data_IF_995942485755
#
_entry.id   IF_995942485755
#
_cell.length_a   1.000
_cell.length_b   1.000
_cell.length_c   1.000
_cell.angle_alpha   90.00
_cell.angle_beta   90.00
_cell.angle_gamma   90.00
#
_symmetry.space_group_name_H-M   'P 1'
#
loop_
_entity.id
_entity.type
_entity.pdbx_description
1 polymer ?
#
# COMPACT_ATOMS: atom_id res chain seq x y z
N UNK A 1 27.04 -9.96 -10.15
CA UNK A 1 25.44 -10.23 -10.34
C UNK A 1 25.10 -11.55 -10.72
N UNK A 2 23.78 -11.97 -10.82
CA UNK A 2 23.82 -13.53 -10.93
C UNK A 2 22.11 -13.50 -10.30
N UNK A 3 21.96 -15.09 -10.75
CA UNK A 3 20.59 -15.64 -10.21
C UNK A 3 20.03 -15.41 -8.76
N UNK A 4 20.92 -14.80 -7.69
CA UNK A 4 20.64 -14.98 -6.70
C UNK A 4 21.57 -13.21 -6.36
N UNK A 5 20.21 -12.38 -6.57
CA UNK A 5 20.56 -11.11 -6.40
C UNK A 5 19.91 -10.19 -5.56
N UNK A 6 20.33 -9.60 -4.57
CA UNK A 6 19.39 -8.71 -3.55
C UNK A 6 19.14 -7.75 -4.28
N UNK A 7 17.93 -7.44 -4.35
CA UNK A 7 17.04 -6.14 -5.15
C UNK A 7 16.35 -5.13 -3.59
N UNK A 8 16.43 -4.28 -4.14
CA UNK A 8 16.08 -2.99 -3.03
C UNK A 8 14.70 -2.50 -3.50
N UNK A 9 13.23 -2.14 -2.91
CA UNK A 9 12.00 -1.84 -3.54
C UNK A 9 11.87 -1.80 -5.11
N UNK A 10 11.40 -2.81 -5.65
CA UNK A 10 11.25 -2.82 -6.63
C UNK A 10 9.64 -2.08 -6.83
N UNK A 11 9.43 -1.16 -7.46
CA UNK A 11 8.55 -0.17 -7.62
C UNK A 11 7.25 -0.35 -9.07
N UNK A 12 8.11 -0.80 -10.34
CA UNK A 12 7.13 -1.14 -11.36
C UNK A 12 8.29 -2.13 -11.95
N UNK A 13 7.46 -2.90 -13.10
CA UNK A 13 7.97 -3.58 -13.96
C UNK A 13 7.52 -3.59 -15.55
N UNK A 14 8.49 -3.59 -16.27
CA UNK A 14 7.68 -3.58 -17.80
C UNK A 14 8.49 -4.68 -18.99
N UNK A 15 7.63 -5.29 -19.89
CA UNK A 15 8.05 -6.25 -20.40
C UNK A 15 8.59 -5.93 -21.58
N UNK A 16 10.18 -6.41 -21.92
CA UNK A 16 10.68 -6.06 -23.32
C UNK A 16 11.83 -6.67 -23.89
N UNK A 17 12.55 -6.12 -24.76
CA UNK A 17 13.41 -6.45 -25.52
C UNK A 17 15.09 -6.35 -24.75
N UNK A 18 15.74 -6.99 -25.38
CA UNK A 18 16.98 -7.02 -24.80
C UNK A 18 18.21 -7.91 -25.76
N UNK A 19 19.10 -7.08 -26.88
CA UNK A 19 19.44 -8.04 -27.89
C UNK A 19 18.99 -8.88 -28.90
N UNK A 20 18.01 -8.43 -29.54
CA UNK A 20 17.23 -8.95 -30.58
C UNK A 20 15.68 -10.10 -30.42
N UNK A 21 16.45 -10.60 -29.17
CA UNK A 21 14.83 -11.44 -29.22
C UNK A 21 13.69 -10.93 -28.09
N UNK A 22 12.61 -11.30 -28.99
CA UNK A 22 11.06 -10.12 -28.09
C UNK A 22 10.88 -10.57 -26.94
N UNK A 23 10.46 -9.80 -25.94
CA UNK A 23 10.05 -10.76 -24.94
C UNK A 23 11.30 -10.82 -23.52
N UNK A 24 12.58 -10.89 -23.89
CA UNK A 24 13.45 -11.79 -23.32
C UNK A 24 14.26 -10.88 -22.08
N UNK A 25 13.28 -9.82 -21.63
CA UNK A 25 13.69 -9.15 -20.37
C UNK A 25 12.44 -8.75 -19.50
N UNK A 26 12.69 -8.64 -18.57
CA UNK A 26 11.80 -7.46 -18.20
C UNK A 26 12.59 -6.76 -17.13
N UNK A 27 11.90 -5.31 -17.51
CA UNK A 27 13.12 -3.74 -16.88
C UNK A 27 12.25 -3.63 -15.63
N UNK A 28 13.14 -3.33 -14.64
CA UNK A 28 12.12 -3.02 -13.11
C UNK A 28 13.47 -1.65 -13.18
N UNK A 29 11.93 -0.97 -12.26
CA UNK A 29 12.41 0.50 -11.81
C UNK A 29 12.71 0.07 -10.04
N UNK A 30 13.91 0.47 -9.72
CA UNK A 30 14.67 -0.73 -8.65
C UNK A 30 14.69 1.14 -7.60
N UNK A 31 13.44 1.66 -7.30
CA UNK A 31 13.40 2.65 -6.63
C UNK A 31 14.19 2.75 -5.16
N UNK A 32 14.41 1.64 -4.62
CA UNK A 32 15.21 1.76 -3.46
C UNK A 32 17.12 2.03 -3.74
N UNK A 33 17.48 1.49 -4.70
CA UNK A 33 18.85 2.07 -5.27
C UNK A 33 19.14 3.47 -5.95
N UNK A 34 17.85 3.77 -6.74
CA UNK A 34 17.51 4.69 -7.35
C UNK A 34 18.09 4.61 -9.08
N UNK A 35 18.23 3.12 -9.50
CA UNK A 35 18.67 2.55 -10.76
C UNK A 35 17.37 1.46 -11.72
N UNK A 36 17.45 1.75 -12.69
CA UNK A 36 16.85 0.78 -13.60
C UNK A 36 17.29 -0.53 -13.42
N UNK A 37 16.91 -1.61 -13.55
CA UNK A 37 17.23 -3.02 -13.75
C UNK A 37 16.63 -3.88 -15.37
N UNK A 38 17.17 -5.13 -15.29
CA UNK A 38 16.77 -6.17 -16.21
C UNK A 38 16.77 -7.50 -15.46
N UNK A 39 15.61 -7.77 -15.69
CA UNK A 39 15.71 -9.58 -15.16
C UNK A 39 15.67 -10.26 -16.37
N UNK A 40 16.75 -10.81 -16.90
CA UNK A 40 16.66 -11.87 -18.02
C UNK A 40 16.14 -12.84 -18.18
N UNK A 41 14.82 -12.66 -18.91
CA UNK A 41 13.55 -14.66 -18.86
C UNK A 41 14.51 -15.15 -19.73
N UNK A 42 15.10 -15.12 -21.01
CA UNK A 42 15.84 -15.63 -21.58
C UNK A 42 17.20 -15.40 -22.05
N UNK A 43 18.21 -15.66 -22.66
CA UNK A 43 19.43 -15.26 -22.92
C UNK A 43 19.44 -14.35 -23.59
N UNK A 44 20.15 -13.24 -22.75
CA UNK A 44 20.32 -12.00 -23.64
C UNK A 44 21.51 -10.88 -23.87
N UNK A 45 21.53 -9.74 -23.97
CA UNK A 45 22.74 -8.87 -23.71
C UNK A 45 21.80 -7.14 -24.08
N UNK A 46 22.17 -6.60 -22.84
CA UNK A 46 21.72 -5.07 -22.53
C UNK A 46 22.76 -3.99 -23.85
N UNK A 47 22.54 -3.09 -24.03
CA UNK A 47 23.73 -1.94 -24.77
C UNK A 47 25.14 -2.12 -24.28
N UNK A 48 25.59 -2.52 -24.73
CA UNK A 48 27.15 -2.43 -24.60
C UNK A 48 27.79 -3.13 -23.29
N UNK A 49 26.72 -4.24 -23.15
CA UNK A 49 27.37 -5.12 -22.33
C UNK A 49 27.82 -6.53 -22.41
N UNK A 50 27.95 -7.22 -21.72
CA UNK A 50 28.21 -8.86 -22.21
C UNK A 50 26.82 -9.56 -22.10
N UNK A 51 26.82 -10.94 -22.58
CA UNK A 51 25.85 -11.50 -22.69
C UNK A 51 25.20 -12.32 -21.45
N UNK A 52 23.76 -12.54 -21.40
CA UNK A 52 23.35 -12.61 -19.93
C UNK A 52 22.64 -13.77 -20.47
N UNK A 53 22.67 -14.84 -19.34
CA UNK A 53 21.99 -15.96 -19.14
C UNK A 53 20.57 -15.16 -18.30
N UNK A 54 19.39 -16.61 -18.72
CA UNK A 54 18.25 -16.82 -18.12
C UNK A 54 18.48 -16.76 -16.85
N UNK A 55 17.77 -15.86 -15.80
CA UNK A 55 17.54 -15.84 -14.40
C UNK A 55 18.75 -14.68 -14.17
N UNK A 56 19.16 -13.92 -15.03
CA UNK A 56 20.21 -13.26 -14.58
C UNK A 56 19.42 -11.53 -14.11
N UNK A 57 19.37 -11.15 -12.96
CA UNK A 57 19.20 -9.61 -12.67
C UNK A 57 20.05 -8.63 -12.43
N UNK A 58 20.61 -7.85 -13.61
CA UNK A 58 21.45 -6.95 -13.61
C UNK A 58 21.14 -5.40 -13.83
N UNK A 59 21.90 -4.29 -12.90
CA UNK A 59 21.44 -3.31 -13.72
C UNK A 59 21.95 -3.01 -14.70
N UNK A 60 20.72 -2.03 -15.20
CA UNK A 60 21.22 -1.59 -16.80
C UNK A 60 21.62 -0.35 -16.57
N UNK A 61 20.86 1.00 -16.00
CA UNK A 61 20.96 2.50 -15.69
C UNK A 61 21.27 2.79 -14.21
N UNK A 62 21.48 3.79 -13.97
CA UNK A 62 22.12 4.55 -12.71
C UNK A 62 22.79 4.07 -11.79
N UNK A 63 23.64 5.27 -11.31
CA UNK A 63 24.51 5.27 -10.85
C UNK A 63 24.50 4.53 -9.29
N UNK A 64 23.38 4.74 -8.61
CA UNK A 64 22.84 4.38 -7.38
C UNK A 64 22.91 5.74 -6.30
N UNK A 65 23.26 6.85 -6.62
CA UNK A 65 23.02 8.15 -6.10
C UNK A 65 21.69 8.50 -6.54
N UNK A 66 21.14 9.11 -6.05
CA UNK A 66 20.03 10.06 -5.65
C UNK A 66 20.13 11.07 -6.13
N UNK A 67 20.14 11.05 -7.89
CA UNK A 67 20.31 12.62 -8.39
C UNK A 67 19.33 12.79 -9.80
N UNK A 68 18.71 13.96 -10.27
CA UNK A 68 18.78 14.07 -11.21
C UNK A 68 19.37 14.07 -12.79
N UNK A 69 20.23 13.27 -12.79
CA UNK A 69 21.41 12.84 -13.84
C UNK A 69 21.33 12.75 -14.74
N UNK A 70 21.15 13.00 -15.99
CA UNK A 70 21.46 12.88 -17.24
C UNK A 70 22.53 12.17 -17.70
N UNK A 71 22.67 11.55 -18.53
CA UNK A 71 24.24 10.81 -18.93
C UNK A 71 24.00 9.55 -20.47
N UNK A 72 25.14 10.12 -21.30
CA UNK A 72 25.17 9.32 -22.63
C UNK A 72 25.60 7.92 -22.01
N UNK A 73 26.02 7.74 -21.01
CA UNK A 73 26.70 6.49 -19.98
C UNK A 73 25.92 6.04 -18.95
N UNK A 74 24.65 4.60 -19.55
CA UNK A 74 23.90 4.39 -18.54
C UNK A 74 24.37 4.37 -16.90
N UNK A 75 25.44 3.85 -16.88
CA UNK A 75 26.39 3.97 -15.21
C UNK A 75 26.68 4.81 -15.01
N UNK A 76 26.23 6.31 -15.64
CA UNK A 76 27.13 7.65 -14.96
C UNK A 76 25.48 8.11 -15.24
N UNK A 77 24.65 8.19 -15.36
CA UNK A 77 23.48 8.39 -14.96
C UNK A 77 22.87 8.39 -13.59
N UNK A 78 22.56 9.23 -12.71
CA UNK A 78 21.77 8.94 -11.74
C UNK A 78 20.19 8.84 -11.98
N UNK A 79 19.50 8.70 -11.30
CA UNK A 79 18.00 8.74 -10.53
C UNK A 79 17.50 9.05 -9.53
N UNK A 80 16.23 9.50 -9.30
CA UNK A 80 15.81 9.85 -7.71
C UNK A 80 14.58 8.97 -7.59
N UNK A 81 14.48 8.12 -6.91
CA UNK A 81 13.43 6.95 -6.86
C UNK A 81 12.31 6.78 -7.94
N UNK A 82 12.95 6.34 -9.03
CA UNK A 82 12.38 5.64 -10.15
C UNK A 82 11.15 4.86 -9.75
N UNK A 83 9.77 4.89 -10.57
CA UNK A 83 8.52 4.68 -9.94
C UNK A 83 7.56 3.66 -11.00
N UNK A 84 8.19 4.32 -12.02
CA UNK A 84 7.25 3.58 -13.61
C UNK A 84 8.05 3.71 -14.77
N UNK A 85 7.60 2.29 -15.35
CA UNK A 85 7.76 2.45 -16.77
C UNK A 85 7.11 2.31 -18.01
N UNK A 86 7.34 2.65 -18.85
CA UNK A 86 7.02 2.67 -20.01
C UNK A 86 7.74 2.57 -21.28
N UNK A 87 7.88 1.22 -21.52
CA UNK A 87 8.75 1.04 -22.94
C UNK A 87 7.97 1.85 -24.10
N UNK A 88 8.69 2.08 -25.26
CA UNK A 88 8.63 2.20 -26.58
C UNK A 88 9.18 2.23 -27.43
N UNK A 89 9.24 0.77 -27.70
CA UNK A 89 10.54 -0.26 -28.46
C UNK A 89 10.49 0.49 -29.93
N UNK A 90 9.47 0.77 -30.27
CA UNK A 90 9.90 1.11 -32.25
C UNK A 90 9.76 2.75 -32.22
N UNK A 91 10.46 2.64 -33.42
CA UNK A 91 11.62 3.89 -33.83
C UNK A 91 10.32 4.63 -34.23
N UNK A 92 10.61 6.26 -34.16
CA UNK A 92 12.12 6.16 -33.91
C UNK A 92 12.45 6.90 -32.05
N UNK A 93 12.18 6.11 -31.44
CA UNK A 93 11.66 6.18 -30.52
C UNK A 93 12.33 5.19 -29.28
N UNK A 94 12.62 4.07 -29.57
CA UNK A 94 13.73 3.07 -29.08
C UNK A 94 13.99 2.79 -27.86
N UNK A 95 13.14 3.46 -26.76
CA UNK A 95 13.73 3.73 -25.43
C UNK A 95 12.28 3.24 -24.49
N UNK A 96 13.10 3.60 -23.15
CA UNK A 96 12.11 3.04 -21.87
C UNK A 96 11.64 4.82 -21.07
N UNK A 97 10.47 5.01 -21.21
CA UNK A 97 10.13 5.85 -20.33
C UNK A 97 10.23 5.69 -18.73
N UNK A 98 10.27 6.93 -18.05
CA UNK A 98 10.62 6.65 -16.89
C UNK A 98 10.09 7.81 -15.70
N UNK A 99 9.54 7.03 -14.93
CA UNK A 99 8.56 8.19 -13.78
C UNK A 99 9.86 7.96 -13.02
N UNK A 100 10.79 9.63 -12.82
CA UNK A 100 11.57 9.85 -11.91
C UNK A 100 11.01 10.83 -10.81
N UNK A 101 10.44 10.05 -9.68
CA UNK A 101 9.40 10.67 -8.84
C UNK A 101 9.98 11.64 -8.10
N UNK A 102 11.25 11.34 -7.29
CA UNK A 102 11.83 12.66 -6.28
C UNK A 102 12.06 13.27 -6.97
N UNK A 103 12.72 13.16 -8.04
CA UNK A 103 13.28 14.54 -9.06
C UNK A 103 12.48 15.12 -9.90
N UNK A 104 11.01 14.80 -9.37
CA UNK A 104 9.92 15.24 -10.15
C UNK A 104 10.04 15.58 -11.53
N UNK A 105 11.11 14.46 -12.58
CA UNK A 105 11.03 14.40 -14.04
C UNK A 105 10.45 12.97 -14.62
N UNK A 106 10.45 13.12 -15.94
CA UNK A 106 10.11 12.13 -16.73
C UNK A 106 11.38 12.03 -17.49
N UNK A 107 12.31 11.06 -18.24
CA UNK A 107 13.43 10.35 -18.31
C UNK A 107 13.05 9.14 -19.42
N UNK A 108 14.11 9.65 -20.63
CA UNK A 108 14.15 8.85 -21.62
C UNK A 108 15.36 7.78 -21.40
N UNK A 109 15.46 6.39 -21.29
CA UNK A 109 16.42 5.59 -21.52
C UNK A 109 16.59 4.72 -23.02
N UNK A 110 17.35 5.25 -23.62
CA UNK A 110 17.84 4.69 -24.96
C UNK A 110 17.57 3.12 -24.82
N UNK A 111 17.13 2.35 -25.83
CA UNK A 111 17.55 0.83 -25.15
C UNK A 111 18.37 0.89 -26.46
N UNK A 112 18.55 1.55 -27.52
CA UNK A 112 20.53 0.97 -28.27
C UNK A 112 21.54 1.15 -27.88
N UNK A 113 21.63 2.36 -27.05
CA UNK A 113 22.97 2.59 -26.71
C UNK A 113 22.90 2.74 -24.93
N UNK A 114 22.13 3.12 -24.30
CA UNK A 114 21.66 2.96 -22.59
C UNK A 114 21.89 4.82 -22.30
N UNK A 115 22.16 5.39 -23.13
CA UNK A 115 21.72 6.50 -22.93
C UNK A 115 20.41 7.73 -22.21
N UNK A 116 20.47 8.14 -20.70
CA UNK A 116 19.48 8.54 -20.22
C UNK A 116 19.24 9.83 -20.72
N UNK A 117 18.22 10.49 -20.91
CA UNK A 117 18.01 11.79 -21.63
C UNK A 117 16.81 12.32 -20.79
N UNK A 118 16.93 13.85 -19.77
CA UNK A 118 15.49 14.89 -19.91
C UNK A 118 14.48 14.96 -21.18
N UNK A 119 13.02 14.28 -20.58
CA UNK A 119 11.88 14.51 -21.76
C UNK A 119 11.39 15.72 -21.12
N UNK A 120 10.60 15.66 -19.33
CA UNK A 120 9.87 17.08 -19.14
C UNK A 120 10.27 17.01 -17.13
N UNK A 121 10.29 18.13 -16.82
CA UNK A 121 9.77 18.05 -15.48
C UNK A 121 11.65 18.69 -14.90
N UNK A 122 11.48 19.38 -13.37
CA UNK A 122 12.52 19.56 -12.97
C UNK A 122 13.32 20.59 -13.12
N UNK A 123 14.68 20.76 -13.37
CA UNK A 123 15.65 21.53 -13.77
C UNK A 123 17.12 20.77 -14.03
N UNK A 124 17.93 21.90 -14.40
CA UNK A 124 19.00 21.73 -14.96
C UNK A 124 19.86 21.45 -13.94
N UNK A 125 20.02 21.97 -12.64
CA UNK A 125 20.92 20.99 -11.63
C UNK A 125 20.48 19.59 -11.03
N UNK A 126 21.41 18.69 -11.59
CA UNK A 126 21.14 17.49 -11.37
C UNK A 126 21.31 16.87 -9.91
N UNK A 127 21.75 17.91 -8.88
CA UNK A 127 21.48 17.67 -7.77
C UNK A 127 20.06 18.42 -6.83
N UNK A 128 19.64 19.30 -7.41
CA UNK A 128 17.93 19.84 -6.79
C UNK A 128 17.22 18.84 -7.56
N UNK A 129 16.82 18.26 -6.21
CA UNK A 129 15.69 17.51 -6.15
C UNK A 129 14.42 18.29 -5.60
N UNK A 130 14.07 19.96 -5.75
CA UNK A 130 13.12 20.29 -4.89
C UNK A 130 12.47 21.23 -6.11
N UNK A 131 12.77 20.78 -7.25
CA UNK A 131 12.53 21.29 -8.41
C UNK A 131 10.99 21.04 -9.22
N UNK A 132 9.94 20.86 -7.96
CA UNK A 132 8.38 20.10 -8.26
C UNK A 132 7.89 21.21 -8.36
N UNK A 133 6.13 21.16 -9.02
CA UNK A 133 5.67 22.17 -9.17
C UNK A 133 4.29 21.46 -10.04
N UNK A 134 3.31 22.56 -10.28
CA UNK A 134 2.24 22.22 -11.41
C UNK A 134 2.33 23.41 -12.27
N UNK A 135 3.09 22.90 -13.58
CA UNK A 135 3.07 23.84 -14.35
C UNK A 135 3.21 23.26 -15.87
N UNK A 136 2.25 23.42 -16.77
CA UNK A 136 2.30 22.78 -18.07
C UNK A 136 3.57 24.09 -18.71
N UNK A 137 4.35 23.12 -19.89
CA UNK A 137 5.05 23.96 -20.65
C UNK A 137 5.93 22.84 -21.17
N UNK A 138 7.39 23.19 -21.59
CA UNK A 138 8.02 22.53 -22.56
C UNK A 138 9.29 22.30 -21.95
N UNK A 139 9.81 20.53 -21.88
CA UNK A 139 11.06 20.54 -21.19
C UNK A 139 11.20 20.72 -19.81
N UNK A 140 11.91 21.54 -19.75
CA UNK A 140 12.70 21.87 -18.09
C UNK A 140 11.70 23.05 -17.22
N UNK A 141 10.69 23.36 -18.67
CA UNK A 141 9.54 24.38 -18.26
C UNK A 141 8.74 23.91 -17.46
N UNK A 142 8.34 22.70 -17.86
CA UNK A 142 7.19 21.71 -17.22
C UNK A 142 7.36 21.61 -15.78
N UNK A 143 6.66 21.25 -14.69
CA UNK A 143 6.68 20.95 -13.63
C UNK A 143 5.78 20.02 -13.49
N UNK A 144 5.89 19.21 -12.76
CA UNK A 144 5.25 17.86 -11.94
C UNK A 144 5.51 17.89 -10.45
N UNK A 145 4.95 16.72 -9.46
CA UNK A 145 5.12 16.63 -8.27
C UNK A 145 4.68 15.23 -7.81
N UNK A 146 6.16 14.90 -7.92
CA UNK A 146 5.99 13.05 -6.97
C UNK A 146 5.16 12.36 -8.59
N UNK A 147 5.74 12.42 -9.61
CA UNK A 147 4.68 11.42 -10.72
C UNK A 147 5.28 10.23 -10.79
N UNK A 148 4.19 9.08 -10.31
CA UNK A 148 4.10 7.62 -9.77
C UNK A 148 4.23 6.50 -10.92
N UNK A 149 3.68 7.01 -12.19
CA UNK A 149 3.26 6.59 -13.31
C UNK A 149 3.44 6.92 -14.97
N UNK A 150 3.72 5.77 -15.77
CA UNK A 150 3.71 6.57 -17.07
C UNK A 150 3.24 5.30 -17.82
N UNK A 151 2.73 5.70 -19.13
CA UNK A 151 1.85 5.05 -19.68
C UNK A 151 2.44 5.62 -21.37
N UNK A 152 2.77 4.66 -21.94
CA UNK A 152 3.19 5.31 -23.86
C UNK A 152 1.78 4.48 -24.32
N UNK A 153 1.41 5.24 -25.36
CA UNK A 153 0.72 5.23 -26.58
C UNK A 153 0.85 5.56 -28.03
N UNK A 154 1.05 4.50 -28.25
CA UNK A 154 2.09 4.08 -29.53
C UNK A 154 1.07 4.49 -30.88
N UNK A 155 -0.13 4.71 -31.08
CA UNK A 155 -0.92 4.74 -31.89
C UNK A 155 -0.76 6.43 -32.18
N UNK A 156 -0.89 7.07 -30.84
CA UNK A 156 -0.86 8.74 -30.78
C UNK A 156 0.45 8.95 -30.95
N UNK A 157 1.94 8.50 -30.09
CA UNK A 157 2.83 8.54 -30.24
C UNK A 157 3.20 10.08 -29.25
N UNK A 158 2.08 9.96 -27.85
CA UNK A 158 1.90 10.24 -26.66
C UNK A 158 2.34 9.68 -25.63
N UNK A 159 2.88 10.36 -24.62
CA UNK A 159 2.93 9.70 -22.97
C UNK A 159 2.27 10.10 -21.88
N UNK A 160 1.61 9.37 -21.52
CA UNK A 160 0.53 9.83 -20.36
C UNK A 160 1.54 9.40 -19.11
N UNK A 161 1.05 10.39 -18.14
CA UNK A 161 1.59 10.86 -16.69
C UNK A 161 1.01 10.92 -15.84
N UNK A 162 1.10 10.17 -14.37
CA UNK A 162 0.27 10.25 -13.28
C UNK A 162 1.01 11.16 -12.64
N UNK A 163 0.63 12.65 -12.54
CA UNK A 163 1.44 13.87 -11.65
C UNK A 163 0.68 13.34 -10.19
N UNK A 164 1.58 12.62 -9.50
CA UNK A 164 0.36 11.86 -8.52
C UNK A 164 0.35 13.02 -7.21
N UNK A 165 1.20 13.76 -6.70
CA UNK A 165 1.16 14.73 -5.81
C UNK A 165 0.34 16.12 -6.47
N UNK A 166 0.43 16.05 -7.62
CA UNK A 166 -0.18 17.60 -8.09
C UNK A 166 -2.40 16.67 -8.26
N UNK A 167 -2.61 15.74 -8.20
CA UNK A 167 -3.70 14.76 -8.11
C UNK A 167 -4.24 14.81 -9.70
N UNK A 168 -3.06 14.96 -10.85
CA UNK A 168 -3.81 14.78 -12.10
C UNK A 168 -2.71 14.00 -13.34
N UNK A 169 -3.45 13.93 -13.91
CA UNK A 169 -3.23 13.07 -15.14
C UNK A 169 -2.65 14.14 -16.51
N UNK A 170 -1.37 14.10 -16.79
CA UNK A 170 -0.51 14.79 -17.47
C UNK A 170 -0.40 13.52 -18.84
N UNK A 171 -0.37 14.86 -20.43
CA UNK A 171 0.32 14.30 -21.25
C UNK A 171 1.55 15.17 -21.99
N UNK A 172 2.29 13.98 -22.33
CA UNK A 172 3.59 14.71 -23.01
C UNK A 172 3.83 14.20 -24.12
N UNK A 173 4.46 14.84 -25.75
CA UNK A 173 4.38 14.57 -26.70
C UNK A 173 5.67 14.51 -26.58
N UNK A 174 6.42 13.34 -27.00
CA UNK A 174 7.80 13.22 -26.84
C UNK A 174 8.76 14.03 -28.31
N UNK A 175 8.46 14.29 -29.02
CA UNK A 175 8.67 14.85 -29.98
C UNK A 175 9.08 16.79 -29.98
N UNK A 176 7.79 16.97 -29.38
CA UNK A 176 7.58 18.79 -29.11
C UNK A 176 8.30 18.40 -27.24
N UNK A 177 8.23 18.07 -26.55
CA UNK A 177 8.57 17.57 -25.12
C UNK A 177 7.19 18.74 -24.18
N UNK A 178 6.11 18.39 -25.31
CA UNK A 178 5.19 19.68 -24.37
C UNK A 178 5.01 18.84 -23.03
N UNK A 179 4.20 19.01 -21.75
CA UNK A 179 3.58 18.47 -21.12
C UNK A 179 2.71 19.34 -20.65
N UNK A 180 1.16 18.83 -21.00
CA UNK A 180 0.14 19.77 -20.67
C UNK A 180 -1.31 18.90 -19.76
N UNK A 181 -1.73 19.38 -18.47
CA UNK A 181 -3.07 18.87 -18.25
C UNK A 181 -3.86 18.08 -19.32
N UNK A 182 -4.13 16.44 -18.85
CA UNK A 182 -5.46 16.09 -19.51
C UNK A 182 -6.33 15.72 -18.99
N UNK A 183 -6.07 15.53 -17.29
CA UNK A 183 -7.05 15.15 -16.52
C UNK A 183 -7.27 15.58 -15.12
N UNK A 184 -7.74 16.00 -14.05
CA UNK A 184 -7.71 16.27 -12.65
C UNK A 184 -7.93 18.17 -12.39
N UNK A 185 -8.56 18.16 -11.85
CA UNK A 185 -8.57 19.76 -11.20
C UNK A 185 -7.50 19.86 -10.46
N UNK A 186 -6.91 19.19 -9.63
CA UNK A 186 -5.34 19.33 -8.95
C UNK A 186 -5.82 19.26 -7.68
N UNK A 187 -7.08 19.13 -6.96
CA UNK A 187 -7.15 19.09 -5.80
C UNK A 187 -7.84 17.70 -5.49
N UNK A 188 -7.50 17.37 -4.67
CA UNK A 188 -7.52 15.69 -3.82
C UNK A 188 -9.16 15.21 -3.66
N UNK A 189 -9.45 14.59 -4.44
CA UNK A 189 -10.65 14.06 -4.41
C UNK A 189 -11.54 13.03 -4.90
N UNK A 190 -12.46 12.59 -4.85
CA UNK A 190 -13.17 11.79 -5.60
C UNK A 190 -14.17 11.69 -6.78
N UNK A 191 -14.17 13.29 -7.17
CA UNK A 191 -15.41 13.28 -8.31
C UNK A 191 -14.79 12.85 -9.50
N UNK A 192 -16.12 12.50 -10.40
CA UNK A 192 -15.99 11.81 -11.65
C UNK A 192 -16.07 13.21 -12.56
N UNK A 193 -16.72 13.84 -12.24
CA UNK A 193 -17.32 15.51 -13.36
C UNK A 193 -17.46 15.04 -14.38
N UNK A 194 -18.32 15.80 -15.20
CA UNK A 194 -19.39 16.16 -16.40
C UNK A 194 -17.69 15.50 -17.71
N UNK A 195 -16.26 16.20 -17.45
CA UNK A 195 -15.22 15.68 -18.08
C UNK A 195 -13.67 15.60 -17.55
N UNK A 196 -12.65 15.24 -17.86
CA UNK A 196 -11.67 14.88 -18.13
C UNK A 196 -10.85 16.09 -16.79
N UNK A 197 -11.04 17.61 -17.44
CA UNK A 197 -10.87 18.54 -16.59
C UNK A 197 -11.51 18.89 -15.09
N UNK A 198 -12.66 18.37 -15.23
CA UNK A 198 -13.19 18.69 -14.23
C UNK A 198 -13.49 17.59 -12.75
N UNK A 199 -12.96 16.08 -13.43
CA UNK A 199 -12.48 14.74 -12.45
C UNK A 199 -11.19 15.19 -11.63
N UNK A 200 -11.71 14.82 -10.06
CA UNK A 200 -10.36 14.80 -9.18
C UNK A 200 -9.95 13.20 -9.11
N UNK A 201 -9.05 13.14 -8.75
CA UNK A 201 -8.11 12.21 -8.25
C UNK A 201 -7.46 12.24 -6.50
N UNK A 202 -6.83 11.31 -6.31
CA UNK A 202 -5.82 11.17 -4.79
C UNK A 202 -5.11 9.69 -4.85
N UNK A 203 -3.34 10.92 -5.40
CA UNK A 203 -2.46 10.66 -5.47
C UNK A 203 -2.45 9.30 -6.28
N UNK A 204 -3.04 9.34 -7.82
CA UNK A 204 -2.85 8.04 -8.73
C UNK A 204 -1.07 7.54 -8.94
N UNK A 205 -1.24 6.23 -8.21
CA UNK A 205 -0.01 5.80 -8.57
C UNK A 205 0.60 4.72 -9.63
N UNK A 206 -0.47 5.02 -10.60
CA UNK A 206 -0.21 4.05 -11.72
C UNK A 206 -1.05 4.42 -12.39
N UNK A 207 -0.67 4.51 -14.01
CA UNK A 207 -1.93 4.13 -14.84
C UNK A 207 -1.10 3.37 -16.37
N UNK A 208 -2.58 2.56 -17.08
CA UNK A 208 -1.91 2.16 -18.50
C UNK A 208 -2.78 2.64 -19.28
N UNK A 209 -3.01 2.57 -20.74
CA UNK A 209 -3.07 2.66 -21.81
C UNK A 209 -3.76 1.36 -22.05
N UNK A 210 -4.97 1.15 -22.15
CA UNK A 210 -6.01 0.23 -23.40
C UNK A 210 -5.84 0.29 -24.55
N UNK A 211 -6.32 -1.17 -25.30
CA UNK A 211 -5.73 -1.65 -26.65
C UNK A 211 -6.46 -0.42 -27.46
N UNK A 212 -5.70 -0.15 -28.45
CA UNK A 212 -6.34 0.83 -29.24
C UNK A 212 -6.05 2.22 -28.80
N UNK A 213 -5.15 2.72 -27.47
CA UNK A 213 -4.90 3.58 -27.05
C UNK A 213 -6.27 5.50 -27.04
N UNK A 214 -7.17 4.81 -26.60
CA UNK A 214 -8.60 5.87 -26.62
C UNK A 214 -8.66 5.35 -24.99
N UNK A 215 -8.66 4.50 -23.91
CA UNK A 215 -9.00 4.41 -22.64
C UNK A 215 -7.86 4.43 -22.01
N UNK A 216 -7.69 5.50 -20.88
CA UNK A 216 -6.79 5.04 -19.92
C UNK A 216 -7.05 4.63 -18.58
N UNK A 217 -6.68 3.40 -18.27
CA UNK A 217 -6.75 3.05 -16.77
C UNK A 217 -5.86 3.55 -15.89
N UNK A 218 -6.48 4.56 -14.75
CA UNK A 218 -6.02 5.02 -13.78
C UNK A 218 -5.95 4.16 -12.05
N UNK A 219 -4.25 3.78 -11.42
CA UNK A 219 -4.71 3.79 -10.04
C UNK A 219 -4.86 4.53 -9.17
N UNK A 220 -6.24 4.91 -8.81
CA UNK A 220 -6.28 6.35 -7.99
C UNK A 220 -6.36 5.72 -6.31
N UNK A 221 -4.86 5.42 -5.96
CA UNK A 221 -4.53 4.99 -5.08
C UNK A 221 -5.17 5.17 -3.82
N UNK A 222 -5.33 6.69 -3.39
CA UNK A 222 -6.53 7.12 -1.79
C UNK A 222 -7.38 7.16 -1.85
N UNK A 223 -8.07 7.18 -3.27
CA UNK A 223 -9.59 7.06 -3.79
C UNK A 223 -10.33 4.85 -3.42
N UNK A 224 -9.38 4.11 -3.48
CA UNK A 224 -9.20 3.06 -4.10
C UNK A 224 -10.18 2.44 -5.06
N UNK A 225 -9.65 3.31 -5.91
CA UNK A 225 -10.52 3.01 -6.91
C UNK A 225 -9.16 2.76 -8.36
N UNK A 226 -10.36 2.37 -9.10
CA UNK A 226 -9.72 2.08 -11.04
C UNK A 226 -10.56 2.92 -11.44
N UNK A 227 -9.31 3.93 -11.93
CA UNK A 227 -10.53 5.22 -12.71
C UNK A 227 -10.40 4.95 -14.43
N UNK A 228 -11.38 4.55 -15.04
CA UNK A 228 -11.26 4.87 -16.47
C UNK A 228 -11.65 5.82 -17.32
N UNK A 229 -10.83 6.73 -18.27
CA UNK A 229 -10.82 8.17 -19.05
C UNK A 229 -11.36 7.27 -20.27
N UNK A 230 -12.30 7.90 -20.67
CA UNK A 230 -12.15 7.62 -22.02
C UNK A 230 -11.60 9.19 -22.47
N UNK A 231 -10.48 8.98 -23.40
CA UNK A 231 -9.89 10.09 -24.69
C UNK A 231 -10.66 10.73 -25.46
N UNK A 232 -11.74 10.18 -25.91
CA UNK A 232 -13.11 10.28 -27.54
C UNK A 232 -13.56 11.26 -26.98
N UNK A 233 -14.48 10.97 -26.46
CA UNK A 233 -15.47 11.24 -25.47
C UNK A 233 -15.06 12.11 -24.07
N UNK A 234 -13.98 12.29 -23.81
CA UNK A 234 -13.63 12.92 -22.43
C UNK A 234 -14.47 12.67 -21.39
N UNK A 235 -14.64 11.85 -21.23
CA UNK A 235 -15.75 11.33 -19.63
C UNK A 235 -14.36 10.22 -18.57
N UNK A 236 -14.91 10.35 -17.49
CA UNK A 236 -14.36 9.56 -16.36
C UNK A 236 -15.43 8.54 -16.03
N UNK A 237 -14.97 7.53 -15.81
CA UNK A 237 -16.04 6.10 -15.31
C UNK A 237 -15.10 5.47 -14.21
N UNK A 238 -15.67 5.24 -13.24
CA UNK A 238 -14.87 3.92 -12.29
C UNK A 238 -15.02 2.44 -13.07
N UNK A 239 -13.84 1.77 -12.77
CA UNK A 239 -14.13 -0.11 -13.43
C UNK A 239 -14.37 -0.76 -12.59
N UNK A 240 -15.63 -1.22 -12.79
CA UNK A 240 -16.49 -2.28 -12.12
C UNK A 240 -15.35 -3.43 -11.16
N UNK A 241 -15.61 -3.34 -10.34
CA UNK A 241 -14.58 -4.64 -9.50
C UNK A 241 -15.79 -5.10 -9.00
N UNK A 242 -16.00 -6.35 -9.84
CA UNK A 242 -16.89 -7.28 -9.10
C UNK A 242 -16.15 -8.27 -8.71
N UNK A 243 -16.10 -8.61 -6.95
CA UNK A 243 -15.32 -9.38 -6.47
C UNK A 243 -16.49 -10.89 -6.29
N UNK A 244 -16.99 -11.02 -7.24
CA UNK A 244 -17.78 -12.07 -7.18
C UNK A 244 -17.27 -13.77 -6.95
N UNK A 245 -15.61 -13.70 -7.36
CA UNK A 245 -14.73 -15.33 -6.82
C UNK A 245 -13.28 -14.68 -7.23
N UNK A 246 -12.63 -14.15 -5.77
CA UNK A 246 -11.75 -13.31 -5.57
C UNK A 246 -10.62 -14.46 -4.66
N UNK A 247 -10.55 -15.72 -6.09
CA UNK A 247 -9.55 -17.00 -5.78
C UNK A 247 -8.02 -16.33 -5.17
N UNK A 248 -7.59 -15.02 -5.12
CA UNK A 248 -6.68 -14.73 -4.73
C UNK A 248 -6.44 -14.54 -3.40
N UNK A 249 -7.71 -14.61 -2.55
CA UNK A 249 -7.42 -15.51 -1.31
C UNK A 249 -6.90 -16.34 -1.34
N UNK A 250 -5.03 -16.09 -1.47
CA UNK A 250 -4.40 -17.63 -1.04
C UNK A 250 -5.27 -17.90 0.26
N UNK A 251 -5.18 -19.14 0.28
CA UNK A 251 -5.54 -20.02 1.56
C UNK A 251 -5.70 -19.68 2.65
N UNK A 252 -6.24 -18.78 3.03
CA UNK A 252 -5.79 -18.19 4.75
C UNK A 252 -5.22 -19.16 4.96
N UNK A 253 -3.61 -18.95 5.32
CA UNK A 253 -3.35 -20.24 6.33
C UNK A 253 -4.07 -18.79 7.46
N UNK A 254 -5.06 -19.94 7.96
CA UNK A 254 -5.31 -19.11 9.52
C UNK A 254 -4.25 -18.97 10.09
N UNK A 255 -3.94 -17.59 10.27
CA UNK A 255 -2.74 -17.20 11.18
C UNK A 255 -2.35 -18.08 12.23
N UNK A 256 -1.44 -18.81 12.03
CA UNK A 256 -1.37 -20.06 13.07
C UNK A 256 -1.04 -18.95 14.39
N UNK A 257 -1.90 -18.77 15.22
CA UNK A 257 -2.34 -17.78 16.26
C UNK A 257 -1.21 -17.27 16.50
N UNK A 258 -1.55 -15.89 16.12
CA UNK A 258 -0.94 -14.80 16.19
C UNK A 258 -0.09 -14.68 17.35
N UNK A 259 1.20 -15.11 17.69
CA UNK A 259 2.04 -15.08 18.56
C UNK A 259 1.65 -14.08 19.46
N UNK A 260 0.53 -14.51 20.16
CA UNK A 260 0.26 -13.14 21.26
C UNK A 260 1.75 -12.93 22.63
N UNK A 261 2.31 -11.65 22.24
CA UNK A 261 2.95 -11.59 23.29
C UNK A 261 2.89 -12.01 24.74
N UNK A 262 3.85 -13.26 25.58
CA UNK A 262 3.89 -13.03 26.94
C UNK A 262 3.09 -11.81 27.79
N UNK A 263 2.38 -12.25 28.37
CA UNK A 263 1.80 -10.64 29.53
C UNK A 263 3.23 -11.22 30.66
N UNK A 264 4.11 -9.78 30.48
CA UNK A 264 5.36 -9.53 31.50
C UNK A 264 5.03 -10.46 32.97
N UNK A 265 5.78 -10.42 33.38
CA UNK A 265 5.58 -11.07 35.21
C UNK A 265 5.22 -10.13 35.78
N UNK A 266 4.99 -8.52 35.71
CA UNK A 266 4.27 -7.60 36.41
C UNK A 266 3.15 -7.28 35.85
N UNK A 267 2.77 -7.53 34.67
CA UNK A 267 1.48 -7.29 34.38
C UNK A 267 -0.02 -7.89 35.68
N UNK A 268 -0.52 -6.55 35.63
CA UNK A 268 -1.72 -7.23 36.43
C UNK A 268 -2.84 -7.92 36.10
N UNK A 269 -3.13 -8.96 37.07
CA UNK A 269 -3.61 -9.77 37.09
C UNK A 269 -5.20 -9.67 37.56
N UNK A 270 -6.29 -9.15 37.49
CA UNK A 270 -7.53 -9.11 37.87
C UNK A 270 -8.66 -10.03 37.52
N UNK A 271 -9.30 -10.99 38.66
CA UNK A 271 -10.19 -11.43 38.83
C UNK A 271 -11.37 -11.35 39.30
N UNK A 272 -11.81 -10.88 38.26
CA UNK A 272 -13.88 -10.75 38.36
C UNK A 272 -14.47 -11.49 38.95
N UNK A 273 -15.78 -10.41 39.72
CA UNK A 273 -16.93 -11.65 40.13
C UNK A 273 -17.62 -12.38 39.41
N UNK A 274 -17.77 -13.57 39.62
CA UNK A 274 -18.69 -14.53 38.72
C UNK A 274 -19.77 -13.79 37.92
N UNK A 275 -20.50 -14.28 36.47
CA UNK A 275 -21.40 -13.30 35.90
C UNK A 275 -21.77 -14.53 35.61
N UNK A 276 -23.29 -14.56 35.48
CA UNK A 276 -24.15 -14.90 35.40
C UNK A 276 -24.94 -14.69 34.01
N UNK A 277 -24.35 -16.13 32.79
CA UNK A 277 -24.61 -15.79 31.96
C UNK A 277 -26.10 -17.21 31.07
N UNK A 278 -26.75 -17.12 30.06
CA UNK A 278 -27.34 -17.62 29.63
C UNK A 278 -26.76 -18.50 27.89
N UNK A 279 -27.17 -19.82 27.71
CA UNK A 279 -26.69 -20.58 26.36
C UNK A 279 -26.85 -19.47 25.02
N UNK A 280 -26.02 -19.19 24.31
CA UNK A 280 -26.27 -18.26 23.29
C UNK A 280 -26.74 -17.05 23.37
N UNK A 281 -26.27 -16.47 24.58
CA UNK A 281 -26.42 -14.88 24.93
C UNK A 281 -24.75 -14.04 24.60
N UNK A 282 -25.15 -13.17 23.71
CA UNK A 282 -23.80 -12.24 23.68
C UNK A 282 -23.50 -11.35 25.25
N UNK A 283 -22.44 -11.47 25.49
CA UNK A 283 -21.52 -11.42 26.45
C UNK A 283 -20.89 -9.86 26.01
N UNK A 284 -21.47 -8.64 26.24
CA UNK A 284 -20.26 -7.22 26.06
C UNK A 284 -18.89 -7.33 27.66
N UNK A 285 -18.11 -7.59 26.99
CA UNK A 285 -17.18 -6.53 27.95
C UNK A 285 -16.67 -5.41 27.31
N UNK A 286 -16.75 -4.62 28.64
CA UNK A 286 -16.73 -3.15 28.50
C UNK A 286 -15.79 -2.58 29.05
N UNK A 287 -14.35 -2.49 28.47
CA UNK A 287 -13.02 -1.93 29.11
C UNK A 287 -12.95 -0.46 29.28
N UNK A 288 -12.68 -0.17 30.24
CA UNK A 288 -11.71 1.24 30.71
C UNK A 288 -11.10 1.54 30.88
N UNK A 289 -10.26 2.22 29.96
CA UNK A 289 -8.74 2.28 30.55
C UNK A 289 -8.33 3.65 31.14
N UNK A 290 -7.44 3.81 32.11
CA UNK A 290 -6.90 5.08 32.49
C UNK A 290 -5.59 5.39 31.93
N UNK A 291 -5.03 6.04 31.25
CA UNK A 291 -3.43 6.53 30.89
C UNK A 291 -3.03 7.21 32.57
N UNK A 292 -1.97 7.13 33.14
CA UNK A 292 -0.97 7.89 33.74
C UNK A 292 -1.25 9.37 33.70
N UNK A 293 -1.06 10.33 33.96
CA UNK A 293 -1.63 12.25 34.30
C UNK A 293 -0.05 12.24 33.59
N UNK A 294 -0.32 12.74 32.23
CA UNK A 294 0.60 13.67 31.08
C UNK A 294 1.43 12.33 30.19
N UNK A 295 0.66 11.36 30.00
CA UNK A 295 0.69 10.47 28.72
C UNK A 295 -0.29 10.10 28.09
N UNK A 296 -0.10 9.89 26.81
CA UNK A 296 -1.18 9.48 25.80
C UNK A 296 -0.60 8.57 24.68
N UNK A 297 -1.54 7.36 24.28
CA UNK A 297 -1.31 6.59 23.40
C UNK A 297 -0.05 6.86 22.00
N UNK A 298 0.69 5.88 21.91
CA UNK A 298 1.80 6.18 20.69
C UNK A 298 1.27 5.69 19.70
N UNK A 299 1.10 6.55 18.35
CA UNK A 299 0.97 5.80 17.03
C UNK A 299 1.86 4.87 16.39
N UNK A 300 2.83 4.97 16.74
CA UNK A 300 4.15 3.83 16.30
C UNK A 300 4.22 2.83 16.68
N UNK A 301 3.48 2.20 17.80
CA UNK A 301 3.37 0.98 18.61
C UNK A 301 1.93 1.25 18.92
N UNK A 302 1.13 0.34 18.26
CA UNK A 302 -0.33 0.23 18.24
C UNK A 302 -0.55 -0.60 19.52
N UNK A 303 -1.62 0.31 20.65
CA UNK A 303 -2.12 -0.55 21.96
C UNK A 303 -3.11 -1.54 21.10
N UNK A 304 -2.86 -3.09 21.84
CA UNK A 304 -4.17 -4.03 21.66
C UNK A 304 -4.69 -4.79 22.65
N UNK A 305 -5.68 -5.54 22.60
CA UNK A 305 -6.19 -7.23 23.67
C UNK A 305 -6.51 -8.03 22.67
N UNK A 306 -6.80 -8.71 23.44
CA UNK A 306 -6.55 -10.31 22.77
C UNK A 306 -7.59 -10.67 23.78
N UNK A 307 -8.80 -11.95 23.42
CA UNK A 307 -9.77 -12.47 24.02
C UNK A 307 -9.64 -14.18 23.78
N UNK A 308 -9.58 -14.48 25.27
CA UNK A 308 -9.20 -16.05 25.42
C UNK A 308 -9.88 -16.79 25.83
N UNK A 309 -9.88 -18.59 26.15
CA UNK A 309 -10.78 -18.89 26.99
C UNK A 309 -9.58 -20.25 27.26
N UNK A 310 -8.69 -20.12 27.98
CA UNK A 310 -7.53 -21.31 27.69
C UNK A 310 -8.23 -22.18 28.76
N UNK A 311 -8.48 -23.59 28.67
CA UNK A 311 -9.44 -24.36 29.29
C UNK A 311 -10.72 -24.42 29.43
N UNK A 312 -11.17 -23.58 28.44
CA UNK A 312 -12.44 -23.20 28.28
C UNK A 312 -12.83 -22.60 26.80
N UNK A 313 -11.66 -23.37 25.71
CA UNK A 313 -11.90 -22.98 24.40
C UNK A 313 -13.14 -23.26 23.93
N UNK A 314 -14.09 -24.29 24.16
CA UNK A 314 -15.43 -24.30 23.33
C UNK A 314 -16.40 -22.96 23.72
N UNK A 315 -16.26 -21.94 24.59
CA UNK A 315 -16.41 -20.33 24.94
C UNK A 315 -17.07 -19.56 23.76
N UNK A 316 -15.58 -19.27 22.98
CA UNK A 316 -14.91 -18.65 21.71
C UNK A 316 -14.81 -19.30 20.79
N UNK A 317 -14.81 -20.53 20.59
CA UNK A 317 -14.91 -21.10 19.63
C UNK A 317 -13.05 -21.51 19.00
N UNK A 318 -12.58 -22.35 19.82
CA UNK A 318 -10.83 -22.39 19.39
C UNK A 318 -10.25 -21.85 19.03
N UNK A 319 -10.31 -20.27 18.88
CA UNK A 319 -9.77 -19.02 18.24
C UNK A 319 -9.40 -18.10 19.53
N UNK A 320 -7.90 -17.36 19.36
CA UNK A 320 -8.06 -16.04 19.89
C UNK A 320 -8.74 -14.59 19.51
N UNK A 321 -9.55 -14.02 19.98
CA UNK A 321 -9.88 -12.48 19.48
C UNK A 321 -8.99 -11.82 19.87
N UNK A 322 -8.69 -10.87 18.43
CA UNK A 322 -7.80 -9.29 18.98
C UNK A 322 -8.25 -8.38 18.42
N UNK A 323 -8.04 -7.31 18.91
CA UNK A 323 -8.46 -5.91 18.16
C UNK A 323 -7.54 -4.82 18.82
N UNK A 324 -7.43 -3.80 18.25
CA UNK A 324 -6.56 -2.45 18.71
C UNK A 324 -7.34 -1.85 19.50
N UNK A 325 -6.11 -0.73 20.39
CA UNK A 325 -6.91 0.28 21.16
C UNK A 325 -6.19 1.79 20.60
N UNK A 326 -7.39 2.41 19.68
CA UNK A 326 -6.83 3.53 19.09
C UNK A 326 -7.63 4.97 20.21
N UNK A 327 -8.68 4.39 20.63
CA UNK A 327 -9.40 6.19 21.90
C UNK A 327 -9.45 5.57 23.28
N UNK A 328 -9.59 6.01 23.94
CA UNK A 328 -9.89 5.72 25.38
C UNK A 328 -10.56 6.58 25.84
N UNK A 329 -11.12 7.47 25.31
CA UNK A 329 -12.36 8.70 25.79
C UNK A 329 -13.75 7.94 25.94
N UNK A 330 -13.84 6.66 25.51
CA UNK A 330 -15.28 6.04 25.50
C UNK A 330 -14.81 4.55 25.86
N UNK A 331 -15.40 4.11 27.00
CA UNK A 331 -15.12 2.31 27.40
C UNK A 331 -14.97 1.35 25.78
N UNK A 332 -14.24 0.56 25.87
CA UNK A 332 -14.12 -0.56 24.66
C UNK A 332 -15.40 -1.61 24.60
N UNK A 333 -16.14 -1.95 24.06
CA UNK A 333 -17.16 -2.83 23.61
C UNK A 333 -16.65 -3.96 22.94
N UNK A 334 -16.33 -4.78 23.94
CA UNK A 334 -15.72 -6.09 23.51
C UNK A 334 -16.99 -7.28 23.09
N UNK A 335 -18.02 -7.46 22.14
CA UNK A 335 -19.12 -8.31 22.25
C UNK A 335 -18.56 -9.64 21.64
N UNK A 336 -19.16 -11.31 22.54
CA UNK A 336 -18.48 -12.15 22.30
C UNK A 336 -20.10 -13.08 22.22
N UNK A 337 -20.36 -13.98 21.68
CA UNK A 337 -21.47 -14.98 21.67
C UNK A 337 -20.88 -16.37 22.11
N UNK A 338 -21.79 -16.22 23.32
CA UNK A 338 -21.69 -17.61 24.06
C UNK A 338 -22.22 -18.27 22.98
N UNK A 339 -21.80 -19.85 23.30
CA UNK A 339 -22.35 -21.01 22.71
C UNK A 339 -24.11 -21.17 23.70
N UNK A 340 -24.59 -21.79 22.17
CA UNK A 340 -25.87 -22.58 22.31
C UNK A 340 -26.33 -23.73 23.67
N UNK A 341 -25.29 -24.31 23.11
CA UNK A 341 -25.33 -25.79 24.11
C UNK A 341 -23.63 -26.03 25.14
N UNK A 342 -24.75 -25.75 26.25
CA UNK A 342 -22.95 -25.76 26.99
C UNK A 342 -22.35 -27.43 27.02
N UNK A 343 -20.92 -27.62 27.34
CA UNK A 343 -20.44 -28.73 27.63
C UNK A 343 -20.77 -29.18 29.08
N UNK A 344 -21.05 -30.16 29.30
CA UNK A 344 -21.08 -30.64 30.87
C UNK A 344 -19.87 -30.30 31.53
N UNK A 345 -19.81 -29.91 32.18
CA UNK A 345 -18.11 -29.29 33.01
C UNK A 345 -18.63 -28.84 34.30
N UNK A 346 -17.96 -30.11 35.24
CA UNK A 346 -18.00 -29.50 36.39
C UNK A 346 -17.30 -28.12 37.20
N UNK A 347 -16.92 -27.68 36.33
CA UNK A 347 -16.16 -26.15 36.61
C UNK A 347 -16.78 -25.21 35.98
N UNK A 348 -16.79 -23.70 36.81
CA UNK A 348 -16.84 -22.53 36.70
C UNK A 348 -16.15 -21.88 35.30
N UNK A 349 -16.90 -22.22 34.53
CA UNK A 349 -15.95 -21.86 32.91
C UNK A 349 -15.09 -20.29 32.83
N UNK A 350 -14.22 -19.83 32.64
CA UNK A 350 -13.74 -18.08 32.75
C UNK A 350 -13.20 -18.04 31.31
N UNK A 351 -13.56 -16.57 31.09
CA UNK A 351 -12.80 -16.34 29.75
C UNK A 351 -11.60 -14.85 29.87
N UNK A 352 -10.75 -14.66 29.36
CA UNK A 352 -10.02 -13.58 29.74
C UNK A 352 -9.37 -12.91 28.48
N UNK A 353 -9.63 -11.56 29.15
CA UNK A 353 -9.27 -10.42 28.12
C UNK A 353 -7.64 -10.30 28.45
N UNK A 354 -6.97 -9.56 27.62
CA UNK A 354 -5.73 -9.52 28.02
C UNK A 354 -5.18 -8.43 27.42
N UNK A 355 -4.89 -7.35 27.71
CA UNK A 355 -4.46 -6.05 27.14
C UNK A 355 -2.65 -5.71 27.12
N UNK A 356 -2.55 -4.55 26.10
CA UNK A 356 -1.07 -4.32 25.98
C UNK A 356 -1.49 -2.58 25.53
N UNK A 357 -1.17 -1.62 26.81
CA UNK A 357 -1.16 -0.52 26.10
C UNK A 357 0.37 0.06 26.24
N UNK A 358 0.51 1.09 25.32
CA UNK A 358 1.64 1.53 24.85
C UNK A 358 1.25 2.98 25.19
N UNK A 359 2.07 3.75 25.86
CA UNK A 359 1.94 5.06 26.10
C UNK A 359 3.87 6.17 26.03
N UNK A 360 3.35 7.24 25.87
CA UNK A 360 4.24 8.00 26.38
C UNK A 360 4.11 9.65 26.83
N UNK A 361 4.95 9.90 27.17
CA UNK A 361 4.79 11.33 27.89
C UNK A 361 4.69 12.78 26.90
N UNK A 362 3.43 12.98 27.17
CA UNK A 362 2.69 14.34 26.35
C UNK A 362 4.36 15.55 26.06
N UNK A 363 5.12 15.41 26.69
CA UNK A 363 6.09 16.53 26.19
C UNK A 363 7.43 16.15 25.88
N UNK A 364 7.16 14.60 25.59
CA UNK A 364 8.30 13.64 24.42
C UNK A 364 9.66 13.30 26.08
N UNK A 365 9.95 12.30 25.24
CA UNK A 365 11.43 11.96 26.12
C UNK A 365 10.82 10.04 26.77
N UNK A 366 10.11 9.92 27.22
CA UNK A 366 9.98 8.72 27.28
C UNK A 366 8.70 7.79 27.24
N UNK A 367 9.06 6.90 26.71
CA UNK A 367 7.64 5.65 25.67
C UNK A 367 8.04 4.73 27.44
N UNK A 368 6.64 4.24 27.51
CA UNK A 368 6.08 2.21 28.30
C UNK A 368 5.40 1.73 28.12
N UNK A 369 5.22 0.57 28.32
CA UNK A 369 4.33 -0.02 27.98
C UNK A 369 4.00 -1.20 29.47
N UNK A 370 2.44 -0.81 29.44
CA UNK A 370 1.56 -1.96 30.30
C UNK A 370 1.07 -2.75 29.92
N UNK A 371 1.06 -3.51 30.91
CA UNK A 371 -0.19 -4.88 30.19
C UNK A 371 -0.91 -5.30 31.65
N UNK A 372 -1.87 -5.60 31.09
CA UNK A 372 -3.24 -6.24 32.41
C UNK A 372 -4.16 -8.05 31.61
N UNK A 373 -4.66 -8.71 32.58
CA UNK A 373 -5.66 -9.46 32.06
C UNK A 373 -6.47 -9.90 32.78
N UNK A 374 -7.72 -9.46 32.41
CA UNK A 374 -9.21 -9.23 33.11
C UNK A 374 -9.61 -10.89 32.96
N UNK A 375 -9.62 -11.81 34.16
CA UNK A 375 -10.41 -13.08 34.10
C UNK A 375 -11.75 -13.08 34.51
N UNK A 376 -12.79 -13.30 33.54
CA UNK A 376 -14.47 -13.69 33.93
C UNK A 376 -15.00 -14.41 34.09
N UNK A 377 -15.36 -15.21 35.66
CA UNK A 377 -15.97 -16.51 35.81
C UNK A 377 -17.22 -16.42 35.26
N UNK A 378 -17.70 -17.40 34.84
CA UNK A 378 -19.47 -17.35 34.15
C UNK A 378 -19.42 -18.56 34.86
N UNK A 379 -20.92 -17.92 35.20
CA UNK A 379 -22.45 -19.42 36.03
C UNK A 379 -23.26 -19.44 34.82
N UNK A 380 -23.06 -20.83 33.76
CA UNK A 380 -24.16 -21.01 33.01
C UNK A 380 -25.24 -21.30 33.32
N UNK A 381 -26.45 -20.56 32.64
CA UNK A 381 -27.62 -21.29 33.60
C UNK A 381 -28.22 -23.05 32.44
N UNK A 382 -29.34 -23.87 33.45
CA UNK A 382 -29.24 -24.28 32.13
C UNK A 382 -30.25 -24.64 31.36
N UNK A 383 -31.40 -23.45 31.29
CA UNK A 383 -32.14 -23.29 30.82
C UNK A 383 -32.03 -21.91 29.51
N UNK A 384 -32.66 -22.42 27.81
CA UNK A 384 -32.33 -21.21 26.88
C UNK A 384 -34.01 -20.71 27.27
N UNK A 385 -33.60 -19.08 27.56
CA UNK A 385 -34.65 -18.22 27.58
C UNK A 385 -35.46 -18.08 26.28
N UNK A 386 -36.63 -18.76 26.12
CA UNK A 386 -37.92 -18.46 25.09
C UNK A 386 -37.51 -16.67 24.48
N UNK A 387 -37.12 -16.67 23.52
CA UNK A 387 -36.97 -15.45 22.48
C UNK A 387 -38.40 -15.04 22.32
N UNK A 388 -38.20 -13.35 23.49
CA UNK A 388 -38.48 -12.03 23.47
C UNK A 388 -37.58 -11.33 22.41
N UNK A 389 -38.30 -10.75 21.91
CA UNK A 389 -37.24 -9.46 21.04
C UNK A 389 -37.39 -8.51 21.43
N UNK A 390 -35.57 -8.88 22.64
CA UNK A 390 -34.86 -7.79 22.89
C UNK A 390 -33.29 -8.66 22.69
N UNK A 391 -32.36 -7.92 22.26
CA UNK A 391 -30.82 -8.39 21.93
C UNK A 391 -30.78 -8.45 23.42
N UNK A 392 -30.59 -9.65 24.18
CA UNK A 392 -30.05 -10.01 25.68
C UNK A 392 -28.59 -9.76 25.68
N UNK A 393 -28.37 -8.84 25.79
CA UNK A 393 -26.96 -8.52 26.11
C UNK A 393 -26.26 -8.16 27.25
N UNK A 394 -25.03 -9.20 27.81
CA UNK A 394 -24.71 -8.89 29.48
C UNK A 394 -23.36 -8.12 29.51
N UNK A 395 -23.65 -7.29 29.91
CA UNK A 395 -22.16 -5.94 29.94
C UNK A 395 -21.48 -6.63 31.36
N UNK A 396 -20.15 -6.55 30.95
CA UNK A 396 -19.54 -7.11 32.43
C UNK A 396 -17.96 -5.53 32.25
N UNK A 397 -17.84 -4.85 33.47
CA UNK A 397 -17.18 -3.56 33.04
C UNK A 397 -15.76 -4.21 33.76
N UNK A 398 -14.77 -3.97 33.37
CA UNK A 398 -13.83 -3.85 33.33
C UNK A 398 -12.53 -2.83 33.32
N UNK A 399 -12.07 -2.33 35.15
CA UNK A 399 -11.52 -1.15 34.87
C UNK A 399 -9.91 -1.43 35.16
#
# INVERSE_FOLDING_TARGET
>A
MGPQQPISSPWDVALGTAGGEEDNVLWVAMAGTHQIWALFLANGKLPKGSESKAGMCVRFAGSGNEENRNNAYPHKAGFAQPSGLAPAPEEPWGCLYVADSESSTVRSLALKDGAVKLLVGGERDPLNLFAFGDVDGKGVDAKLQHPLGVAWAPDQGLLYVADSYNHKIKVVDPKTRQCLVVAGTGEAGDVLGPGLTESSFNEPGGLCVGDGGRVLYVADTNNHHLKVLDLDTKTVSLFPISVEDAVDSAPTKSSGPCKVPKLPKSASRVKMPPLAVSPGQTLNLELVLSLPAGTKLTEDAPSFWTLSAEGNEWLVGSQVVTGHIQDLSQPLSIPTILPTVPKATEASPFITLSVWVYCCLAGGGACMMKAASFMQPLQIGSTPRKRLGYRDACSCLLT
#
